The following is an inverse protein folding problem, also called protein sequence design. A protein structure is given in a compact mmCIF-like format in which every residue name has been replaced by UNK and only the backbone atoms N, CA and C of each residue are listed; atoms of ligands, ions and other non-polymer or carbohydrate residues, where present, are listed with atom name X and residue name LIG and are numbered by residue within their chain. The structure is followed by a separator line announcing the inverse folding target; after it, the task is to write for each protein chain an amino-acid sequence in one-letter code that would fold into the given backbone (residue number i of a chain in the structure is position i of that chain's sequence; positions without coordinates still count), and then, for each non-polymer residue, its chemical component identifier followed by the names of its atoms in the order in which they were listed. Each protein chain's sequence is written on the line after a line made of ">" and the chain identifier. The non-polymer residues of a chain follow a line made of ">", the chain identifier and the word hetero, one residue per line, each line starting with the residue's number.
data_IF_652110069686
#
_entry.id   IF_652110069686
#
_cell.length_a   1.000
_cell.length_b   1.000
_cell.length_c   1.000
_cell.angle_alpha   90.00
_cell.angle_beta   90.00
_cell.angle_gamma   90.00
#
_symmetry.space_group_name_H-M   'P 1'
#
loop_
_entity.id
_entity.type
_entity.pdbx_description
1 polymer ?
#
# COMPACT_ATOMS: atom_id res chain seq x y z
N UNK A 1 10.46 38.17 -22.64
CA UNK A 1 10.89 37.20 -24.36
C UNK A 1 12.01 36.32 -23.35
N UNK A 2 11.62 35.35 -23.07
CA UNK A 2 13.00 34.63 -22.85
C UNK A 2 12.92 32.81 -23.41
N UNK A 3 12.99 32.99 -25.02
CA UNK A 3 12.53 32.19 -25.89
C UNK A 3 13.92 31.55 -26.64
N UNK A 4 14.66 31.06 -25.58
CA UNK A 4 15.93 29.97 -26.24
C UNK A 4 17.20 30.08 -25.05
N UNK A 5 16.94 30.18 -23.77
CA UNK A 5 18.29 29.79 -23.02
C UNK A 5 18.38 28.41 -23.39
N UNK A 6 19.56 28.43 -24.12
CA UNK A 6 20.23 26.81 -24.70
C UNK A 6 21.52 26.61 -23.26
N UNK A 7 20.82 25.64 -22.56
CA UNK A 7 21.77 25.48 -21.56
C UNK A 7 23.05 24.34 -21.88
N UNK A 8 23.93 25.44 -21.57
CA UNK A 8 25.09 25.03 -22.36
C UNK A 8 25.94 24.33 -20.84
N UNK A 9 25.62 23.17 -20.73
CA UNK A 9 26.26 22.61 -19.42
C UNK A 9 28.11 22.16 -20.34
N UNK A 10 28.73 22.59 -19.19
CA UNK A 10 30.23 22.02 -19.39
C UNK A 10 30.15 20.74 -19.60
N UNK A 11 30.92 20.24 -20.41
CA UNK A 11 31.44 18.62 -20.53
C UNK A 11 31.48 18.04 -19.17
N UNK A 12 32.22 18.60 -18.32
CA UNK A 12 33.16 18.23 -17.09
C UNK A 12 32.00 17.98 -16.26
N UNK A 13 30.85 18.81 -16.06
CA UNK A 13 30.06 18.64 -14.84
C UNK A 13 29.19 17.78 -15.61
N UNK A 14 28.43 17.47 -16.86
CA UNK A 14 27.92 16.34 -17.88
C UNK A 14 28.60 14.96 -17.45
N UNK A 15 29.70 14.64 -17.12
CA UNK A 15 31.07 13.46 -16.99
C UNK A 15 30.69 13.26 -15.58
N UNK A 16 30.76 14.32 -14.49
CA UNK A 16 30.38 14.11 -13.10
C UNK A 16 29.00 13.61 -12.74
N UNK A 17 28.34 14.27 -13.73
CA UNK A 17 26.35 13.64 -13.25
C UNK A 17 26.27 12.47 -13.78
N UNK A 18 27.02 11.79 -15.26
CA UNK A 18 26.91 10.39 -15.86
C UNK A 18 27.68 9.26 -14.55
N UNK A 19 28.99 9.90 -13.91
CA UNK A 19 29.22 9.31 -12.69
C UNK A 19 28.49 8.65 -11.32
N UNK A 20 28.01 9.86 -10.97
CA UNK A 20 27.14 10.12 -10.05
C UNK A 20 25.75 9.15 -10.31
N UNK A 21 25.36 8.88 -11.34
CA UNK A 21 24.03 8.33 -11.57
C UNK A 21 24.84 6.79 -12.07
N UNK A 22 25.46 6.25 -12.93
CA UNK A 22 26.42 5.09 -12.61
C UNK A 22 25.97 4.56 -10.86
N UNK A 23 27.20 5.23 -10.08
CA UNK A 23 27.53 4.90 -8.67
C UNK A 23 25.73 4.86 -8.08
N UNK A 24 24.70 5.59 -8.46
CA UNK A 24 23.20 5.80 -8.10
C UNK A 24 22.64 4.36 -8.21
N UNK A 25 22.74 4.28 -9.57
CA UNK A 25 22.32 2.92 -10.22
C UNK A 25 23.07 1.70 -9.53
N UNK A 26 24.18 1.31 -9.01
CA UNK A 26 24.89 0.26 -8.43
C UNK A 26 23.85 0.36 -7.21
N UNK A 27 24.01 1.27 -6.35
CA UNK A 27 23.38 1.34 -5.00
C UNK A 27 21.83 1.12 -5.12
N UNK A 28 20.84 1.50 -5.86
CA UNK A 28 19.78 0.81 -6.18
C UNK A 28 19.81 -0.42 -6.49
N UNK A 29 20.86 -1.22 -6.87
CA UNK A 29 20.52 -2.22 -7.67
C UNK A 29 21.05 -3.21 -6.62
N UNK A 30 21.87 -3.32 -5.47
CA UNK A 30 21.88 -3.44 -4.02
C UNK A 30 20.99 -3.14 -3.12
N UNK A 31 20.07 -2.56 -2.82
CA UNK A 31 18.64 -2.41 -2.39
C UNK A 31 18.12 -4.23 -2.06
N UNK A 32 18.27 -4.49 -1.20
CA UNK A 32 17.75 -5.70 -1.48
C UNK A 32 15.83 -5.31 -1.77
N UNK A 33 15.16 -5.93 -3.23
CA UNK A 33 13.78 -5.85 -3.56
C UNK A 33 13.05 -6.76 -2.93
N UNK A 34 13.72 -7.77 -2.25
CA UNK A 34 13.04 -8.74 -1.55
C UNK A 34 13.36 -8.70 -0.37
N UNK A 35 12.23 -8.71 0.34
CA UNK A 35 11.99 -8.68 1.45
C UNK A 35 12.05 -10.32 2.40
N UNK A 36 12.81 -10.67 3.38
CA UNK A 36 12.68 -12.18 3.53
C UNK A 36 11.43 -12.79 3.79
N UNK A 37 11.25 -14.09 3.41
CA UNK A 37 10.00 -14.65 4.06
C UNK A 37 9.46 -14.46 5.37
N UNK A 38 10.57 -14.82 6.11
CA UNK A 38 10.27 -14.46 7.90
C UNK A 38 10.17 -12.83 7.88
N UNK A 39 10.49 -11.62 7.31
CA UNK A 39 10.23 -10.74 7.23
C UNK A 39 8.89 -10.09 6.77
N UNK A 40 8.30 -11.02 5.56
CA UNK A 40 6.89 -10.85 5.01
C UNK A 40 5.87 -11.42 5.76
N UNK A 41 6.04 -12.77 6.81
CA UNK A 41 4.99 -13.31 7.41
C UNK A 41 4.87 -12.79 8.52
N UNK A 42 6.18 -12.01 8.86
CA UNK A 42 5.89 -11.23 10.32
C UNK A 42 5.38 -9.43 10.11
N UNK A 43 5.15 -9.18 8.56
CA UNK A 43 5.07 -7.98 8.18
C UNK A 43 3.53 -7.91 8.94
N UNK A 44 3.16 -6.51 8.97
CA UNK A 44 2.01 -6.29 9.99
C UNK A 44 0.67 -5.33 8.79
N UNK A 45 1.21 -5.33 7.51
CA UNK A 45 0.82 -5.04 6.19
C UNK A 45 -0.08 -6.88 5.94
N UNK A 46 0.78 -7.55 5.88
CA UNK A 46 0.28 -8.52 5.59
C UNK A 46 -0.44 -9.50 5.96
N UNK A 47 0.18 -9.71 7.69
CA UNK A 47 -1.26 -10.27 8.82
C UNK A 47 -2.45 -9.25 8.76
N UNK A 48 -2.49 -8.04 8.51
CA UNK A 48 -4.05 -7.32 8.30
C UNK A 48 -4.57 -7.65 7.13
N UNK A 49 -3.69 -7.99 6.00
CA UNK A 49 -4.52 -8.60 4.82
C UNK A 49 -5.21 -9.78 5.07
N UNK A 50 -4.45 -10.70 5.09
CA UNK A 50 -5.16 -12.47 5.73
C UNK A 50 -6.11 -11.98 6.61
N UNK A 51 -6.10 -10.89 7.80
CA UNK A 51 -7.01 -10.82 8.54
C UNK A 51 -8.77 -10.69 7.84
N UNK A 52 -8.37 -9.42 6.79
CA UNK A 52 -9.63 -9.47 5.75
C UNK A 52 -9.87 -9.84 4.70
N UNK A 53 -8.71 -11.24 4.54
CA UNK A 53 -9.63 -12.22 3.77
C UNK A 53 -10.33 -13.27 4.35
N UNK A 54 -9.61 -13.60 5.77
CA UNK A 54 -10.49 -14.41 6.36
C UNK A 54 -12.21 -13.62 6.78
N UNK A 55 -11.94 -12.65 7.57
CA UNK A 55 -13.51 -11.71 7.05
C UNK A 55 -13.89 -11.47 6.10
N UNK A 56 -13.46 -12.01 5.44
CA UNK A 56 -14.27 -11.78 3.70
C UNK A 56 -14.83 -13.23 3.12
N UNK A 57 -13.90 -13.79 3.56
CA UNK A 57 -13.98 -15.79 3.44
C UNK A 57 -15.33 -16.00 4.20
N UNK A 58 -15.73 -15.50 5.83
CA UNK A 58 -16.89 -15.96 6.55
C UNK A 58 -17.85 -15.28 6.07
N UNK A 59 -17.56 -13.93 5.41
CA UNK A 59 -19.00 -13.20 4.75
C UNK A 59 -19.04 -13.86 3.71
N UNK A 60 -18.16 -14.28 2.79
CA UNK A 60 -18.92 -15.35 1.69
C UNK A 60 -19.94 -16.48 1.75
N UNK A 61 -19.28 -17.07 3.11
CA UNK A 61 -20.49 -18.21 3.42
C UNK A 61 -21.62 -18.25 3.90
N UNK A 62 -21.91 -16.87 4.63
CA UNK A 62 -23.11 -16.64 4.94
C UNK A 62 -24.13 -16.36 3.85
N UNK A 63 -25.29 -16.32 4.28
CA UNK A 63 -26.80 -16.10 3.71
C UNK A 63 -27.56 -15.31 3.68
N UNK A 64 -27.13 -14.87 4.91
CA UNK A 64 -28.03 -13.23 5.25
C UNK A 64 -26.91 -11.87 5.34
N UNK A 65 -27.37 -11.51 4.61
CA UNK A 65 -27.29 -9.81 4.14
C UNK A 65 -26.58 -8.64 4.95
N UNK A 66 -27.04 -8.69 6.17
CA UNK A 66 -27.05 -8.07 7.25
C UNK A 66 -25.83 -8.56 8.23
N UNK A 67 -25.61 -10.00 8.37
CA UNK A 67 -24.20 -10.59 8.42
C UNK A 67 -23.61 -10.95 7.20
N UNK A 68 -23.94 -10.53 6.25
CA UNK A 68 -22.79 -10.23 4.89
C UNK A 68 -21.76 -9.07 5.33
N UNK A 69 -22.66 -7.93 5.35
CA UNK A 69 -22.79 -6.66 5.62
C UNK A 69 -21.63 -6.72 7.11
N UNK A 70 -21.85 -6.98 7.96
CA UNK A 70 -21.22 -6.70 9.38
C UNK A 70 -19.30 -7.24 9.18
N UNK A 71 -19.24 -8.86 8.45
CA UNK A 71 -18.09 -9.11 8.57
C UNK A 71 -17.50 -7.93 7.18
N UNK A 72 -17.95 -7.73 5.96
CA UNK A 72 -17.30 -6.73 5.21
C UNK A 72 -16.51 -5.66 5.56
N UNK A 73 -18.22 -4.67 7.00
CA UNK A 73 -17.85 -3.82 7.80
C UNK A 73 -16.09 -3.62 8.54
N UNK A 74 -16.07 -5.16 9.00
CA UNK A 74 -15.05 -5.32 10.11
C UNK A 74 -13.89 -5.00 8.75
N UNK A 75 -13.73 -6.11 8.33
CA UNK A 75 -12.83 -6.15 7.02
C UNK A 75 -12.50 -4.71 6.78
N UNK A 76 -12.92 -3.77 6.20
CA UNK A 76 -12.99 -2.54 6.27
C UNK A 76 -12.36 -1.81 7.28
N UNK A 77 -12.66 -1.89 8.47
CA UNK A 77 -12.27 -1.30 9.38
C UNK A 77 -10.66 -1.32 9.63
N UNK A 78 -10.44 -2.94 9.31
CA UNK A 78 -9.19 -3.40 9.55
C UNK A 78 -8.25 -2.55 8.48
N UNK A 79 -8.59 -2.54 7.53
CA UNK A 79 -7.75 -1.31 6.12
C UNK A 79 -7.46 -0.41 6.41
N UNK A 80 -8.25 0.64 6.92
CA UNK A 80 -8.77 1.78 7.23
C UNK A 80 -7.30 1.93 8.71
N UNK A 81 -6.94 1.48 9.23
CA UNK A 81 -6.76 0.98 10.90
C UNK A 81 -4.95 0.77 10.40
N UNK A 82 -4.73 -0.41 9.47
CA UNK A 82 -3.76 -0.44 8.86
C UNK A 82 -3.04 0.33 8.26
N UNK A 83 -3.83 1.26 6.96
CA UNK A 83 -3.15 2.33 6.43
C UNK A 83 -3.62 4.21 6.87
N UNK A 84 -3.56 3.52 8.43
CA UNK A 84 -3.97 4.94 9.17
C UNK A 84 -4.70 5.93 8.44
N UNK A 85 -5.85 5.42 7.89
CA UNK A 85 -6.94 5.85 7.32
C UNK A 85 -8.02 6.86 7.90
N UNK A 86 -8.53 7.25 7.87
CA UNK A 86 -10.09 7.62 9.09
C UNK A 86 -11.23 7.05 8.34
N UNK A 87 -11.28 6.35 9.58
CA UNK A 87 -12.74 5.25 9.31
C UNK A 87 -13.77 6.46 8.36
N UNK A 88 -13.98 7.27 8.32
CA UNK A 88 -15.25 7.65 8.00
C UNK A 88 -14.92 8.28 6.77
N UNK A 89 -13.41 8.66 5.61
CA UNK A 89 -13.51 8.60 4.63
C UNK A 89 -13.89 7.58 3.68
N UNK A 90 -13.74 6.31 4.12
CA UNK A 90 -14.19 5.35 3.83
C UNK A 90 -15.91 4.29 3.93
N UNK A 91 -15.88 4.70 5.72
CA UNK A 91 -17.19 4.24 6.12
C UNK A 91 -18.53 4.95 6.31
N UNK A 92 -18.31 6.22 6.13
CA UNK A 92 -19.24 6.93 6.56
C UNK A 92 -20.26 6.94 6.42
N UNK A 93 -21.25 6.26 4.99
CA UNK A 93 -22.24 5.06 4.51
C UNK A 93 -22.30 4.30 4.25
N UNK A 94 -21.59 3.59 4.89
CA UNK A 94 -21.25 1.87 4.82
C UNK A 94 -22.57 1.63 5.65
N UNK A 95 -22.99 0.75 5.09
CA UNK A 95 -24.31 0.24 6.59
C UNK A 95 -23.55 -0.86 7.29
N UNK A 96 -23.19 -0.98 8.77
CA UNK A 96 -22.16 -1.78 9.50
C UNK A 96 -23.28 -3.14 9.43
N UNK A 97 -24.52 -3.53 9.00
CA UNK A 97 -24.91 -4.97 9.19
C UNK A 97 -25.02 -4.93 10.91
N UNK A 98 -25.75 -6.40 11.17
CA UNK A 98 -25.17 -6.49 12.07
C UNK A 98 -24.82 -8.05 12.47
N UNK A 99 -24.28 -8.55 13.81
CA UNK A 99 -24.17 -10.02 13.97
C UNK A 99 -25.36 -10.52 14.34
N UNK A 100 -25.68 -11.78 14.05
CA UNK A 100 -27.24 -12.31 15.09
C UNK A 100 -26.31 -12.95 15.80
N UNK A 101 -26.81 -12.97 16.99
CA UNK A 101 -26.57 -13.78 18.14
C UNK A 101 -26.75 -15.25 18.19
#
# INVERSE_FOLDING_TARGET
>A
MLENATVTMPYKELEELLEELKSLKEKIKNIPMEMDEDEFETDPFKNALDTIFDLLEEASKLVDSNEKQYFIYEGMKTYCKTFEMDEKELLEDVPKGSKSK
#
